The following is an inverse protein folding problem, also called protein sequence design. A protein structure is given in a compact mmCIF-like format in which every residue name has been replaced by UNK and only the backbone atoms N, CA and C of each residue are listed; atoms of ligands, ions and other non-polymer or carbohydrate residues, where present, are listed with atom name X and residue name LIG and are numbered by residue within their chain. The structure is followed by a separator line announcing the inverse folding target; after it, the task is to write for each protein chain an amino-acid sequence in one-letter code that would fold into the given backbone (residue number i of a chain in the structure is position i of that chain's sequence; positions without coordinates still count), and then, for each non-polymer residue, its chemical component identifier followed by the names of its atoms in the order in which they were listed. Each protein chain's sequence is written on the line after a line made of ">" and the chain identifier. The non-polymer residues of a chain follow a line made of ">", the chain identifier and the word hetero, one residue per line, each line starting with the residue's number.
data_IF_437889327003
#
_entry.id   IF_437889327003
#
_cell.length_a   1.000
_cell.length_b   1.000
_cell.length_c   1.000
_cell.angle_alpha   90.00
_cell.angle_beta   90.00
_cell.angle_gamma   90.00
#
_symmetry.space_group_name_H-M   'P 1'
#
loop_
_entity.id
_entity.type
_entity.pdbx_description
1 polymer ?
#
# COMPACT_ATOMS: atom_id res chain seq x y z
N UNK A 1 83.36 -22.87 49.43
CA UNK A 1 82.84 -22.02 48.53
C UNK A 1 81.52 -22.46 47.39
N UNK A 2 80.72 -21.83 47.26
CA UNK A 2 79.09 -22.04 47.05
C UNK A 2 78.86 -21.02 45.86
N UNK A 3 78.55 -21.32 44.85
CA UNK A 3 78.39 -20.08 43.51
C UNK A 3 76.61 -20.46 43.91
N UNK A 4 75.92 -19.36 43.68
CA UNK A 4 74.77 -18.81 43.96
C UNK A 4 74.96 -18.90 42.22
N UNK A 5 73.61 -19.43 41.67
CA UNK A 5 73.28 -19.21 39.99
C UNK A 5 72.26 -18.33 40.31
N UNK A 6 72.14 -17.48 39.48
CA UNK A 6 71.00 -16.42 39.55
C UNK A 6 70.29 -16.53 37.81
N UNK A 7 69.00 -17.48 37.60
CA UNK A 7 68.17 -17.80 36.59
C UNK A 7 67.29 -16.26 36.72
N UNK A 8 67.45 -15.48 35.52
CA UNK A 8 66.80 -14.25 35.16
C UNK A 8 66.15 -14.76 34.09
N UNK A 9 64.57 -14.53 34.43
CA UNK A 9 63.63 -14.90 34.19
C UNK A 9 63.19 -13.56 33.17
N UNK A 10 62.97 -13.48 32.15
CA UNK A 10 62.75 -12.71 30.72
C UNK A 10 61.48 -12.97 30.27
N UNK A 11 59.93 -12.27 30.69
CA UNK A 11 58.95 -12.18 30.46
C UNK A 11 58.68 -11.08 29.14
N UNK A 12 58.90 -11.91 28.31
CA UNK A 12 57.87 -12.04 27.00
C UNK A 12 56.32 -11.17 26.81
N UNK A 13 56.20 -9.81 26.88
CA UNK A 13 54.46 -9.45 26.92
C UNK A 13 54.31 -9.43 25.62
N UNK A 14 53.74 -10.64 25.11
CA UNK A 14 53.20 -10.91 23.69
C UNK A 14 51.54 -9.54 23.69
N UNK A 15 52.09 -8.54 23.11
CA UNK A 15 50.74 -7.82 22.31
C UNK A 15 49.79 -8.89 21.50
N UNK A 16 48.82 -8.88 21.53
CA UNK A 16 47.99 -9.57 21.17
C UNK A 16 47.10 -8.27 20.43
N UNK A 17 47.24 -8.03 19.23
CA UNK A 17 46.42 -7.33 18.24
C UNK A 17 45.86 -7.89 17.70
N UNK A 18 44.48 -7.54 18.60
CA UNK A 18 42.88 -8.30 17.71
C UNK A 18 42.66 -7.50 16.55
N UNK A 19 42.87 -7.82 15.82
CA UNK A 19 42.44 -7.63 14.16
C UNK A 19 40.77 -7.97 14.30
N UNK A 20 40.15 -6.84 14.26
CA UNK A 20 38.51 -7.11 14.30
C UNK A 20 37.96 -6.97 12.83
N UNK A 21 37.61 -8.60 12.51
CA UNK A 21 37.25 -8.98 11.22
C UNK A 21 35.74 -8.42 11.26
N UNK A 22 36.05 -7.31 10.08
CA UNK A 22 34.36 -6.84 9.82
C UNK A 22 34.11 -7.06 8.73
N UNK A 23 33.10 -8.79 9.35
CA UNK A 23 32.40 -9.06 8.60
C UNK A 23 31.14 -7.99 7.57
N UNK A 24 31.71 -8.77 6.40
CA UNK A 24 30.40 -7.91 5.41
C UNK A 24 28.85 -7.83 5.46
N UNK A 25 28.60 -7.00 6.17
CA UNK A 25 27.11 -6.73 6.38
C UNK A 25 26.19 -7.33 4.86
N UNK A 26 25.89 -8.63 4.62
CA UNK A 26 25.28 -9.41 3.79
C UNK A 26 23.74 -8.26 3.56
N UNK A 27 24.17 -7.26 2.50
CA UNK A 27 23.02 -6.06 1.90
C UNK A 27 21.89 -7.05 1.52
N UNK A 28 20.87 -7.42 2.35
CA UNK A 28 19.88 -8.40 2.13
C UNK A 28 19.04 -7.62 0.52
N UNK A 29 19.32 -8.15 -0.64
CA UNK A 29 18.66 -8.03 -1.92
C UNK A 29 17.00 -7.27 -1.83
N UNK A 30 16.94 -5.91 -1.90
CA UNK A 30 15.40 -6.41 -1.14
C UNK A 30 15.14 -6.44 -2.58
N UNK A 31 14.01 -7.11 -2.50
CA UNK A 31 13.32 -7.58 -3.70
C UNK A 31 12.08 -6.74 -4.01
N UNK A 32 12.09 -5.78 -5.23
CA UNK A 32 11.60 -5.00 -5.86
C UNK A 32 10.18 -5.37 -5.62
N UNK A 33 8.93 -4.64 -4.97
CA UNK A 33 7.58 -4.37 -4.72
C UNK A 33 6.69 -4.41 -5.99
N UNK A 34 5.92 -4.60 -6.63
CA UNK A 34 5.53 -4.86 -7.94
C UNK A 34 4.09 -4.46 -7.76
N UNK A 35 3.17 -3.63 -7.24
CA UNK A 35 2.06 -3.56 -7.04
C UNK A 35 1.20 -2.94 -7.92
N UNK A 36 -0.08 -3.70 -8.18
CA UNK A 36 -1.39 -3.76 -9.38
C UNK A 36 -2.01 -2.32 -8.57
N UNK A 37 -1.86 -0.97 -9.12
CA UNK A 37 -2.86 -0.03 -8.54
C UNK A 37 -4.26 -0.36 -8.48
N UNK A 38 -4.94 -0.42 -7.77
CA UNK A 38 -6.94 -0.98 -7.68
C UNK A 38 -6.69 -2.36 -8.47
N UNK A 39 -5.92 -3.07 -8.38
CA UNK A 39 -6.15 -4.59 -9.02
C UNK A 39 -5.32 -4.27 -11.10
N UNK A 40 -5.24 -3.14 -11.20
CA UNK A 40 -4.68 -2.84 -12.75
C UNK A 40 -5.85 -2.26 -13.30
N UNK A 41 -6.19 -0.44 -12.90
CA UNK A 41 -6.95 -0.38 -13.38
C UNK A 41 -6.87 -0.06 -14.77
N UNK A 42 -5.75 0.57 -15.54
CA UNK A 42 -5.94 0.58 -16.69
C UNK A 42 -6.42 -0.51 -18.06
N UNK A 43 -6.19 -1.89 -17.35
CA UNK A 43 -6.63 -3.20 -17.86
C UNK A 43 -8.00 -3.42 -17.55
N UNK A 44 -8.42 -3.76 -16.18
CA UNK A 44 -9.66 -4.08 -15.88
C UNK A 44 -10.62 -3.09 -15.08
N UNK A 45 -11.48 -2.70 -14.89
CA UNK A 45 -12.60 -2.28 -13.98
C UNK A 45 -12.26 -2.34 -12.40
N UNK A 46 -11.32 -1.41 -11.81
CA UNK A 46 -10.99 -0.96 -10.93
C UNK A 46 -11.51 -1.14 -9.28
N UNK A 47 -10.48 -1.73 -8.19
CA UNK A 47 -10.92 -1.87 -7.09
C UNK A 47 -12.28 -3.85 -6.92
N UNK A 48 -12.37 -4.26 -8.04
CA UNK A 48 -13.12 -5.39 -8.16
C UNK A 48 -12.00 -6.68 -7.87
N UNK A 49 -12.90 -7.55 -7.45
CA UNK A 49 -12.59 -8.91 -7.21
C UNK A 49 -11.84 -9.39 -9.20
N UNK A 50 -12.40 -9.25 -9.73
CA UNK A 50 -11.83 -9.76 -11.11
C UNK A 50 -10.77 -8.99 -10.86
N UNK A 51 -10.84 -7.37 -11.16
CA UNK A 51 -9.04 -7.03 -11.10
C UNK A 51 -7.99 -7.61 -10.83
N UNK A 52 -8.37 -7.29 -9.23
CA UNK A 52 -6.96 -8.34 -8.33
C UNK A 52 -7.04 -9.98 -8.63
N UNK A 53 -8.08 -10.63 -9.05
CA UNK A 53 -7.69 -11.78 -9.77
C UNK A 53 -6.61 -11.56 -11.38
N UNK A 54 -6.89 -10.98 -11.79
CA UNK A 54 -6.01 -11.03 -13.21
C UNK A 54 -5.11 -10.16 -12.92
N UNK A 55 -4.68 -9.38 -11.83
CA UNK A 55 -3.49 -8.56 -11.66
C UNK A 55 -2.38 -10.01 -10.91
N UNK A 56 -3.48 -10.97 -10.60
CA UNK A 56 -2.43 -11.90 -10.08
C UNK A 56 -1.50 -12.77 -11.16
N UNK A 57 -2.65 -12.78 -12.28
CA UNK A 57 -1.82 -13.52 -13.40
C UNK A 57 -0.41 -13.21 -14.22
N UNK A 58 -0.03 -12.07 -13.55
CA UNK A 58 1.43 -11.63 -13.75
C UNK A 58 1.73 -11.90 -12.34
N UNK A 59 3.18 -12.83 -13.04
CA UNK A 59 3.67 -13.25 -12.58
C UNK A 59 4.98 -12.63 -11.57
N UNK A 60 5.28 -11.51 -11.74
CA UNK A 60 6.42 -10.26 -11.33
C UNK A 60 5.38 -9.40 -10.38
N UNK A 61 3.66 -9.53 -10.38
CA UNK A 61 2.85 -8.39 -9.37
C UNK A 61 3.46 -9.18 -8.22
N UNK A 62 3.76 -8.35 -7.41
CA UNK A 62 3.75 -8.94 -5.41
C UNK A 62 2.49 -8.26 -4.42
N UNK A 63 2.01 -7.49 -4.99
CA UNK A 63 1.50 -6.27 -4.04
C UNK A 63 0.15 -6.14 -4.95
N UNK A 64 -1.26 -6.17 -4.41
CA UNK A 64 -2.59 -5.93 -4.56
C UNK A 64 -2.63 -4.77 -3.93
N UNK A 65 -3.23 -3.60 -4.78
CA UNK A 65 -3.37 -2.56 -4.40
C UNK A 65 -4.66 -1.92 -4.06
N UNK A 66 -5.47 -1.41 -3.50
CA UNK A 66 -6.77 -1.23 -3.18
C UNK A 66 -7.23 0.18 -2.60
N UNK A 67 -8.60 0.72 -2.72
CA UNK A 67 -8.59 1.61 -1.77
C UNK A 67 -10.11 1.12 -0.80
N UNK A 68 -10.55 1.60 0.20
CA UNK A 68 -11.66 1.42 1.19
C UNK A 68 -12.62 2.78 1.57
N UNK A 69 -13.58 1.90 1.40
CA UNK A 69 -14.44 2.91 1.91
C UNK A 69 -15.52 2.20 2.86
N UNK A 70 -16.33 2.58 3.97
CA UNK A 70 -17.42 1.80 4.87
C UNK A 70 -19.23 2.34 4.13
N UNK A 71 -19.49 1.31 4.62
CA UNK A 71 -21.07 1.54 4.44
C UNK A 71 -21.96 2.10 5.52
N UNK A 72 -23.28 1.89 5.54
CA UNK A 72 -24.01 2.95 6.64
C UNK A 72 -24.19 1.40 8.09
N UNK A 73 -23.86 0.14 7.20
CA UNK A 73 -24.32 -0.62 7.90
C UNK A 73 -22.66 -1.23 8.36
N UNK A 74 -22.21 -0.25 8.28
CA UNK A 74 -20.60 -0.79 8.99
C UNK A 74 -19.87 -2.19 7.90
N UNK A 75 -20.10 -2.35 6.57
CA UNK A 75 -19.10 -3.39 6.51
C UNK A 75 -18.33 -2.28 5.48
N UNK A 76 -16.41 -3.15 5.64
CA UNK A 76 -15.71 -2.82 4.89
C UNK A 76 -15.81 -2.84 3.30
N UNK A 77 -15.77 -2.20 2.45
CA UNK A 77 -15.89 -2.07 0.87
C UNK A 77 -14.96 -1.90 0.54
N UNK A 78 -14.44 -2.35 -0.88
CA UNK A 78 -13.52 -1.43 -1.66
C UNK A 78 -14.01 -0.48 -2.72
N UNK A 79 -13.25 0.27 -2.51
CA UNK A 79 -13.80 1.49 -3.28
C UNK A 79 -13.18 2.68 -3.59
N UNK A 80 -12.70 3.42 -4.00
CA UNK A 80 -11.89 4.84 -4.51
C UNK A 80 -12.37 5.97 -3.91
N UNK A 81 -13.71 6.38 -4.30
CA UNK A 81 -14.59 7.55 -4.10
C UNK A 81 -15.55 7.12 -3.01
N UNK A 82 -15.74 8.38 -1.95
CA UNK A 82 -17.08 7.52 -0.81
C UNK A 82 -17.79 7.97 -1.49
N UNK A 83 -18.38 8.41 -2.55
CA UNK A 83 -19.32 8.59 -3.28
C UNK A 83 -19.11 7.51 -4.42
N UNK A 84 -20.93 6.74 -4.88
CA UNK A 84 -20.62 6.12 -5.61
C UNK A 84 -19.88 7.10 -7.29
N UNK A 85 -18.70 6.74 -8.03
CA UNK A 85 -18.10 7.49 -9.01
C UNK A 85 -19.14 7.36 -10.53
N UNK A 86 -19.77 8.57 -10.75
CA UNK A 86 -20.15 8.80 -11.92
C UNK A 86 -19.79 8.55 -13.16
N UNK A 87 -18.59 7.82 -13.43
CA UNK A 87 -17.62 7.72 -14.14
C UNK A 87 -17.64 6.22 -14.90
N UNK A 88 -18.16 5.25 -13.92
CA UNK A 88 -17.86 4.39 -13.81
C UNK A 88 -18.97 3.46 -12.95
N UNK A 89 -19.97 4.17 -12.84
CA UNK A 89 -21.11 3.22 -12.07
C UNK A 89 -22.13 3.00 -12.85
N UNK A 90 -22.90 2.12 -13.10
CA UNK A 90 -24.29 1.74 -13.60
C UNK A 90 -25.33 1.51 -12.25
N UNK A 91 -26.35 2.37 -12.33
CA UNK A 91 -27.44 1.80 -11.38
C UNK A 91 -28.21 0.32 -11.64
N UNK A 92 -28.87 0.44 -10.49
CA UNK A 92 -29.51 -1.41 -10.72
C UNK A 92 -30.67 -1.17 -11.79
N UNK A 93 -31.13 0.11 -12.60
CA UNK A 93 -32.55 -0.09 -13.28
C UNK A 93 -31.59 0.35 -14.66
N UNK A 94 -29.92 0.06 -14.91
CA UNK A 94 -29.48 0.53 -15.91
C UNK A 94 -29.47 1.75 -16.50
N UNK A 95 -29.03 2.86 -15.35
CA UNK A 95 -29.39 4.58 -15.85
C UNK A 95 -28.13 4.86 -15.09
N UNK A 96 -27.82 5.90 -15.56
CA UNK A 96 -26.54 6.73 -14.65
C UNK A 96 -26.59 7.68 -13.66
N UNK A 97 -25.56 7.61 -12.75
CA UNK A 97 -25.58 8.42 -11.89
C UNK A 97 -25.19 9.75 -12.41
N UNK A 98 -26.20 10.72 -12.21
CA UNK A 98 -26.28 12.33 -12.85
C UNK A 98 -25.58 13.18 -11.98
N UNK A 99 -24.47 13.89 -12.43
CA UNK A 99 -24.12 15.18 -11.33
C UNK A 99 -24.83 15.46 -10.76
N UNK A 100 -26.06 16.08 -10.32
CA UNK A 100 -27.39 16.25 -9.16
C UNK A 100 -27.57 15.26 -8.43
N UNK A 101 -26.88 13.93 -8.63
CA UNK A 101 -27.51 13.05 -7.90
C UNK A 101 -25.93 12.69 -7.05
N UNK A 102 -25.44 13.19 -6.96
CA UNK A 102 -23.90 12.90 -6.19
C UNK A 102 -23.92 13.18 -4.97
N UNK A 103 -24.02 13.69 -4.08
CA UNK A 103 -24.92 13.55 -2.60
C UNK A 103 -25.74 13.17 -2.24
N UNK A 104 -26.32 12.26 -3.19
CA UNK A 104 -27.48 11.00 -2.85
C UNK A 104 -26.34 9.86 -2.85
N UNK A 105 -25.33 9.37 -3.33
CA UNK A 105 -24.64 8.27 -3.64
C UNK A 105 -23.48 8.10 -2.64
N UNK A 106 -23.81 8.59 -1.94
CA UNK A 106 -22.50 8.41 -0.36
C UNK A 106 -22.42 6.96 -0.15
N UNK A 107 -21.58 6.70 0.06
CA UNK A 107 -21.45 4.96 0.50
C UNK A 107 -21.62 4.99 1.90
N UNK A 108 -21.40 5.85 2.43
CA UNK A 108 -21.41 5.96 4.31
C UNK A 108 -22.78 6.07 4.54
N UNK A 109 -23.77 6.35 3.44
CA UNK A 109 -24.66 6.46 3.73
C UNK A 109 -26.01 5.50 3.55
N UNK A 110 -25.44 4.13 2.44
CA UNK A 110 -25.94 3.15 2.21
C UNK A 110 -25.43 2.17 3.08
N UNK A 111 -26.79 0.60 3.14
CA UNK A 111 -26.61 0.04 3.37
C UNK A 111 -25.77 -1.18 2.33
N UNK A 112 -24.91 -2.15 2.72
CA UNK A 112 -24.16 -2.73 1.30
C UNK A 112 -25.40 -3.47 0.87
N UNK A 113 -26.37 -4.17 1.30
CA UNK A 113 -27.04 -4.71 0.51
C UNK A 113 -28.18 -4.34 -0.65
N UNK A 114 -27.89 -2.65 -0.50
CA UNK A 114 -28.28 -1.60 -1.46
C UNK A 114 -27.21 -1.45 -2.25
N UNK A 115 -26.03 -1.18 -2.11
CA UNK A 115 -24.84 -0.78 -2.55
C UNK A 115 -24.12 -2.15 -3.49
N UNK A 116 -24.55 -3.40 -3.27
CA UNK A 116 -23.40 -4.46 -4.25
C UNK A 116 -24.48 -4.50 -5.57
N UNK A 117 -25.47 -3.48 -5.44
CA UNK A 117 -26.80 -4.11 -7.21
C UNK A 117 -25.87 -2.85 -8.09
N UNK A 118 -25.29 -2.26 -7.58
CA UNK A 118 -24.68 -0.89 -8.60
C UNK A 118 -23.57 -2.13 -9.25
N UNK A 119 -23.24 -1.67 -10.79
CA UNK A 119 -22.66 -2.36 -11.55
C UNK A 119 -21.13 -1.08 -11.68
N UNK A 120 -20.01 -1.83 -11.74
CA UNK A 120 -18.85 -1.06 -11.38
C UNK A 120 -18.14 -0.95 -12.62
N UNK A 121 -18.64 -2.18 -13.75
CA UNK A 121 -17.49 -2.84 -14.63
C UNK A 121 -17.58 -2.93 -16.10
N UNK A 122 -19.53 -2.43 -16.49
CA UNK A 122 -19.79 -2.14 -17.58
C UNK A 122 -20.01 -1.08 -18.53
N UNK A 123 -19.66 0.11 -17.56
CA UNK A 123 -19.57 1.63 -17.86
C UNK A 123 -18.21 1.86 -18.99
N UNK A 124 -17.72 2.15 -19.85
CA UNK A 124 -16.32 2.60 -20.23
C UNK A 124 -15.61 3.58 -19.43
N UNK A 125 -14.89 2.96 -18.98
CA UNK A 125 -13.83 4.41 -17.98
C UNK A 125 -13.21 5.54 -19.05
N UNK A 126 -14.13 7.37 -18.84
CA UNK A 126 -13.07 7.89 -20.18
C UNK A 126 -11.62 7.76 -20.09
N UNK A 127 -10.78 7.89 -18.52
CA UNK A 127 -9.15 7.74 -18.63
C UNK A 127 -9.02 6.50 -19.27
N UNK A 128 -9.36 4.94 -19.17
CA UNK A 128 -9.13 4.11 -19.58
C UNK A 128 -9.97 3.25 -20.88
N UNK A 129 -9.88 3.71 -21.48
CA UNK A 129 -10.42 2.99 -22.85
C UNK A 129 -10.52 2.15 -23.77
N UNK A 130 -9.31 1.51 -23.29
CA UNK A 130 -8.76 -0.07 -23.22
C UNK A 130 -9.10 -0.72 -22.47
N UNK A 131 -9.64 -0.42 -21.15
CA UNK A 131 -9.87 -1.48 -19.76
C UNK A 131 -11.09 -2.20 -20.42
N UNK A 132 -11.06 -3.44 -20.14
CA UNK A 132 -11.96 -4.75 -20.04
C UNK A 132 -13.17 -4.32 -19.58
N UNK A 133 -14.28 -4.26 -20.36
CA UNK A 133 -15.86 -4.35 -19.65
C UNK A 133 -15.83 -5.67 -18.85
N UNK A 134 -16.59 -6.03 -17.91
CA UNK A 134 -16.58 -6.62 -17.34
C UNK A 134 -17.94 -6.20 -16.22
N UNK A 135 -19.27 -7.40 -15.94
CA UNK A 135 -20.10 -6.76 -14.80
C UNK A 135 -19.62 -7.34 -13.67
N UNK A 136 -19.74 -6.17 -12.67
CA UNK A 136 -19.18 -6.27 -11.32
C UNK A 136 -19.60 -5.44 -10.32
N UNK A 137 -19.54 -5.87 -9.45
CA UNK A 137 -20.46 -4.97 -8.09
C UNK A 137 -18.99 -4.72 -6.80
N UNK A 138 -19.07 -3.41 -6.32
CA UNK A 138 -18.28 -3.17 -5.39
C UNK A 138 -18.20 -4.31 -4.33
N UNK A 139 -17.25 -5.48 -3.91
CA UNK A 139 -16.62 -6.16 -3.28
C UNK A 139 -16.71 -5.62 -1.74
N UNK A 140 -16.81 -6.76 -0.37
CA UNK A 140 -16.54 -6.05 0.31
C UNK A 140 -15.26 -6.88 0.56
N UNK A 141 -14.49 -6.06 1.31
CA UNK A 141 -13.00 -6.41 1.74
C UNK A 141 -12.97 -7.79 2.24
N UNK A 142 -13.32 -8.24 3.09
CA UNK A 142 -13.87 -9.74 3.19
C UNK A 142 -14.02 -10.95 2.47
N UNK A 143 -15.00 -10.42 1.36
CA UNK A 143 -15.05 -11.28 0.32
C UNK A 143 -13.69 -11.14 -0.94
N UNK A 144 -13.22 -9.81 -1.27
CA UNK A 144 -12.06 -9.79 -2.02
C UNK A 144 -10.97 -10.89 -1.63
N UNK A 145 -11.28 -10.29 -0.40
CA UNK A 145 -9.57 -11.25 0.26
C UNK A 145 -9.83 -12.83 0.39
N UNK A 146 -10.82 -13.59 0.53
CA UNK A 146 -11.57 -14.87 0.31
C UNK A 146 -10.87 -15.20 -1.08
N UNK A 147 -11.02 -14.52 -2.27
CA UNK A 147 -11.28 -14.52 -3.82
C UNK A 147 -9.98 -14.82 -3.74
N UNK A 148 -9.30 -13.66 -3.19
CA UNK A 148 -7.60 -13.53 -3.44
C UNK A 148 -6.98 -14.95 -2.77
N UNK A 149 -7.02 -15.33 -1.63
CA UNK A 149 -6.90 -16.14 -0.78
C UNK A 149 -7.07 -17.85 -1.52
N UNK A 150 -8.46 -17.75 -1.91
CA UNK A 150 -8.46 -19.11 -3.22
C UNK A 150 -7.84 -19.69 -3.86
N UNK A 151 -7.65 -18.65 -4.62
CA UNK A 151 -6.46 -18.09 -6.02
C UNK A 151 -5.31 -18.34 -5.70
N UNK A 152 -4.56 -18.13 -4.20
CA UNK A 152 -3.41 -17.65 -3.74
C UNK A 152 -2.89 -19.63 -3.95
N UNK A 153 -4.17 -20.33 -2.74
CA UNK A 153 -4.13 -21.77 -2.64
C UNK A 153 -3.52 -22.19 -3.95
N UNK A 154 -4.92 -22.25 -4.99
CA UNK A 154 -4.66 -22.93 -6.35
C UNK A 154 -3.48 -22.96 -6.80
N UNK A 155 -2.44 -21.74 -7.03
CA UNK A 155 -1.72 -21.05 -7.82
C UNK A 155 -0.32 -21.31 -6.85
N UNK A 156 -0.44 -21.34 -5.83
CA UNK A 156 1.16 -21.84 -4.44
C UNK A 156 1.47 -20.36 -4.50
N UNK A 157 1.20 -18.97 -4.68
CA UNK A 157 1.39 -18.13 -4.77
C UNK A 157 0.25 -16.70 -3.63
N UNK A 158 1.53 -16.05 -2.80
CA UNK A 158 0.41 -15.46 -1.79
C UNK A 158 1.17 -14.07 -2.22
N UNK A 159 0.04 -13.25 -2.00
CA UNK A 159 -0.32 -12.00 -2.19
C UNK A 159 -0.08 -10.85 -0.90
N UNK A 160 1.14 -9.76 -1.34
CA UNK A 160 0.48 -8.92 0.08
C UNK A 160 -0.41 -7.96 -0.63
N UNK A 161 -0.92 -7.08 0.23
CA UNK A 161 -1.92 -5.82 -0.34
C UNK A 161 -1.91 -4.97 0.64
N UNK A 162 -1.49 -3.78 -0.19
CA UNK A 162 -1.64 -2.51 0.65
C UNK A 162 -2.78 -1.62 0.39
N UNK A 163 -3.34 -1.32 1.32
CA UNK A 163 -4.67 -0.83 1.40
C UNK A 163 -4.96 0.50 1.76
N UNK A 164 -5.54 1.64 1.35
CA UNK A 164 -5.59 3.06 1.63
C UNK A 164 -6.94 2.94 2.40
N UNK A 165 -6.93 3.73 3.28
CA UNK A 165 -7.56 4.32 4.48
C UNK A 165 -8.03 5.34 3.84
N UNK A 166 -9.13 5.22 2.88
CA UNK A 166 -10.25 7.15 2.55
C UNK A 166 -10.77 7.49 3.84
N UNK A 167 -9.65 8.64 3.84
CA UNK A 167 -10.21 9.57 5.19
C UNK A 167 -9.99 11.03 5.11
N UNK A 168 -10.84 12.09 5.26
CA UNK A 168 -10.64 13.69 4.79
C UNK A 168 -11.28 14.34 5.70
N UNK A 169 -10.55 15.12 6.39
CA UNK A 169 -10.81 16.17 8.06
C UNK A 169 -12.00 17.16 7.81
N UNK A 170 -12.72 16.94 8.11
CA UNK A 170 -13.66 17.98 8.28
C UNK A 170 -15.36 17.01 7.53
N UNK A 171 -14.74 15.49 7.24
CA UNK A 171 -15.51 14.58 6.73
C UNK A 171 -16.35 13.49 7.14
N UNK A 172 -16.06 13.74 8.46
CA UNK A 172 -16.11 12.40 9.90
C UNK A 172 -17.67 12.21 10.04
N UNK A 173 -18.51 11.07 10.07
CA UNK A 173 -19.65 11.63 10.15
C UNK A 173 -20.47 11.42 8.79
N UNK A 174 -19.95 11.99 7.90
CA UNK A 174 -21.10 12.07 6.48
C UNK A 174 -20.45 11.66 5.51
N UNK A 175 -18.91 11.24 5.11
CA UNK A 175 -18.71 10.38 4.20
C UNK A 175 -17.51 9.23 4.49
N UNK A 176 -17.53 9.40 5.89
CA UNK A 176 -16.72 8.24 6.16
C UNK A 176 -17.05 7.76 8.10
N UNK A 177 -16.59 6.88 8.42
CA UNK A 177 -16.37 6.86 9.94
C UNK A 177 -15.01 7.89 10.38
N UNK A 178 -15.56 8.00 11.59
CA UNK A 178 -14.16 8.71 12.24
C UNK A 178 -12.73 8.13 12.19
N UNK A 179 -11.47 8.26 12.59
CA UNK A 179 -10.40 7.49 11.88
C UNK A 179 -10.25 6.49 12.59
N UNK A 180 -10.32 6.52 13.83
CA UNK A 180 -10.56 5.62 15.12
C UNK A 180 -11.29 4.53 14.59
N UNK A 181 -12.50 4.46 14.53
CA UNK A 181 -13.40 3.66 13.99
C UNK A 181 -12.96 2.89 12.86
N UNK A 182 -12.96 3.72 11.72
CA UNK A 182 -11.82 3.49 10.64
C UNK A 182 -11.06 2.04 10.85
N UNK A 183 -10.19 2.48 11.09
CA UNK A 183 -8.97 1.40 11.59
C UNK A 183 -9.48 0.25 12.26
N UNK A 184 -10.45 0.26 12.92
CA UNK A 184 -10.80 -0.47 14.20
C UNK A 184 -11.49 -1.94 12.88
N UNK A 185 -12.60 -0.88 12.25
CA UNK A 185 -12.99 -2.34 10.99
C UNK A 185 -12.58 -2.87 10.41
N UNK A 186 -11.25 -1.45 9.77
CA UNK A 186 -10.70 -2.46 8.79
C UNK A 186 -9.43 -3.48 9.19
N UNK A 187 -9.42 -3.35 10.63
CA UNK A 187 -7.82 -4.05 11.74
C UNK A 187 -8.53 -5.47 11.67
N UNK A 188 -9.52 -5.52 12.40
CA UNK A 188 -10.54 -5.89 12.82
C UNK A 188 -10.87 -7.23 11.64
N UNK A 189 -11.29 -7.13 10.11
CA UNK A 189 -11.14 -7.78 8.90
C UNK A 189 -10.30 -8.33 8.48
N UNK A 190 -8.95 -7.44 8.51
CA UNK A 190 -8.00 -8.27 8.31
C UNK A 190 -6.93 -9.63 9.30
N UNK A 191 -7.18 -9.43 10.31
CA UNK A 191 -7.50 -9.81 11.64
C UNK A 191 -8.03 -11.38 11.42
N UNK A 192 -9.41 -11.17 11.14
CA UNK A 192 -10.16 -12.09 10.99
C UNK A 192 -9.77 -13.42 9.61
N UNK A 193 -9.27 -12.23 8.34
CA UNK A 193 -8.69 -13.19 7.42
C UNK A 193 -7.33 -13.45 7.66
N UNK A 194 -6.80 -13.42 8.58
CA UNK A 194 -4.97 -13.59 8.64
C UNK A 194 -4.16 -13.34 7.83
N UNK A 195 -4.28 -11.94 7.31
CA UNK A 195 -3.78 -11.61 6.31
C UNK A 195 -2.50 -10.22 6.89
N UNK A 196 -2.82 -10.24 8.36
CA UNK A 196 -2.24 -8.25 8.79
C UNK A 196 -0.88 -8.64 8.31
N UNK A 197 0.32 -9.84 8.82
CA UNK A 197 1.50 -9.43 8.11
C UNK A 197 2.48 -9.80 6.83
N UNK A 198 0.83 -9.56 5.56
CA UNK A 198 0.93 -9.16 4.61
C UNK A 198 0.95 -8.25 3.83
N UNK A 199 0.16 -7.37 5.19
CA UNK A 199 -0.89 -5.94 4.74
C UNK A 199 0.36 -4.88 5.27
N UNK A 200 0.35 -3.54 3.96
CA UNK A 200 0.45 -2.59 4.84
C UNK A 200 -0.58 -1.97 4.53
N UNK A 201 -0.83 -1.02 5.61
CA UNK A 201 -1.94 0.35 5.49
C UNK A 201 -1.74 1.87 4.90
N UNK A 202 -2.50 2.22 4.15
CA UNK A 202 -1.80 3.52 3.58
C UNK A 202 -3.15 4.95 3.68
N UNK A 203 -2.56 5.85 3.71
CA UNK A 203 -3.23 7.12 3.79
C UNK A 203 -2.86 8.45 3.49
N UNK A 204 -3.44 9.36 2.86
CA UNK A 204 -3.24 10.51 2.73
C UNK A 204 -3.47 11.83 4.25
N UNK A 205 -4.38 10.98 4.89
CA UNK A 205 -4.91 11.50 5.99
C UNK A 205 -3.45 11.31 7.51
N UNK A 206 -3.06 11.93 7.76
CA UNK A 206 -2.37 11.88 8.88
C UNK A 206 -3.20 10.91 9.96
N UNK A 207 -3.94 11.27 10.27
CA UNK A 207 -5.04 10.93 11.25
C UNK A 207 -5.19 9.31 11.30
N UNK A 208 -6.03 7.90 10.26
CA UNK A 208 -5.37 7.19 10.76
C UNK A 208 -4.07 6.64 10.45
N UNK A 209 -3.28 7.09 10.04
CA UNK A 209 -1.71 6.69 10.35
C UNK A 209 -1.12 6.35 11.86
N UNK A 210 -1.29 7.68 12.30
CA UNK A 210 -0.96 7.90 13.78
C UNK A 210 -1.73 6.97 14.73
N UNK A 211 -3.48 6.94 14.16
CA UNK A 211 -3.83 5.45 15.08
C UNK A 211 -3.10 4.29 15.09
N UNK A 212 -2.95 3.96 13.50
CA UNK A 212 -2.27 2.74 13.42
C UNK A 212 -0.82 2.43 14.00
N UNK A 213 -0.22 3.54 14.14
CA UNK A 213 1.29 3.94 15.11
C UNK A 213 0.74 3.62 16.35
N UNK A 214 -0.09 3.99 16.95
CA UNK A 214 -0.23 4.04 18.34
C UNK A 214 -1.11 2.75 18.94
N UNK A 215 -1.60 2.23 18.10
CA UNK A 215 -2.53 0.57 18.52
C UNK A 215 -2.29 -0.31 17.98
N UNK A 216 -1.85 -0.18 17.07
CA UNK A 216 -1.04 -1.19 16.06
C UNK A 216 0.26 -1.53 15.66
N UNK A 217 1.02 -1.21 16.36
CA UNK A 217 2.34 -0.48 16.26
C UNK A 217 2.92 -1.58 15.38
N UNK A 218 2.69 -2.97 15.00
CA UNK A 218 3.42 -3.94 14.32
C UNK A 218 2.74 -3.79 12.40
N UNK A 219 1.76 -2.97 12.71
CA UNK A 219 1.65 -3.04 10.96
C UNK A 219 1.93 -2.16 10.34
N UNK A 220 2.41 -2.13 9.24
CA UNK A 220 3.36 -1.59 8.08
C UNK A 220 2.48 -0.27 7.69
N UNK A 221 2.88 0.99 7.91
CA UNK A 221 2.11 2.39 7.60
C UNK A 221 2.69 2.63 6.18
N UNK A 222 2.18 3.35 5.08
CA UNK A 222 2.83 3.46 3.93
C UNK A 222 1.71 5.18 4.29
N UNK A 223 2.71 6.05 4.20
CA UNK A 223 2.15 7.41 4.16
C UNK A 223 2.49 7.93 2.61
N UNK A 224 1.06 7.98 2.08
CA UNK A 224 1.12 8.56 0.99
C UNK A 224 1.16 10.27 0.85
N UNK A 225 1.78 11.12 -0.50
CA UNK A 225 1.74 12.28 -0.31
C UNK A 225 1.76 12.58 -1.90
N UNK A 226 1.27 13.72 -2.06
CA UNK A 226 1.20 14.57 -3.56
C UNK A 226 1.75 15.66 -3.68
N UNK A 227 1.77 15.67 -4.98
CA UNK A 227 2.39 17.84 -5.55
C UNK A 227 4.19 17.70 -4.92
N UNK A 228 4.31 18.88 -5.09
CA UNK A 228 5.55 19.77 -4.66
C UNK A 228 5.60 19.34 -2.93
N UNK A 229 5.33 18.82 -2.05
CA UNK A 229 5.41 18.47 -0.77
C UNK A 229 6.16 17.36 -0.85
N UNK A 230 6.59 16.49 -1.99
CA UNK A 230 6.76 14.82 -2.02
C UNK A 230 8.13 15.23 -1.89
N UNK A 231 8.93 16.07 -2.72
CA UNK A 231 10.32 16.42 -2.59
C UNK A 231 10.91 16.47 -1.11
N UNK A 232 10.06 17.12 -0.15
CA UNK A 232 10.83 17.19 1.47
C UNK A 232 10.08 16.08 1.81
N UNK A 233 10.43 14.94 1.96
CA UNK A 233 10.48 13.48 3.20
C UNK A 233 10.53 13.80 4.23
N UNK A 234 11.93 14.92 4.52
CA UNK A 234 12.14 15.19 5.83
C UNK A 234 11.29 15.79 7.35
N UNK A 235 10.48 16.85 6.06
CA UNK A 235 8.95 17.89 6.55
C UNK A 235 8.29 17.11 6.83
N UNK A 236 7.61 16.22 5.70
CA UNK A 236 6.45 15.21 5.72
C UNK A 236 6.37 14.73 7.06
N UNK A 237 7.56 13.30 7.01
CA UNK A 237 7.62 12.95 8.15
C UNK A 237 7.55 13.49 9.21
N UNK A 238 8.21 14.30 9.65
CA UNK A 238 7.93 15.11 10.57
C UNK A 238 6.65 15.66 11.29
N UNK A 239 6.19 15.84 9.74
CA UNK A 239 4.30 16.39 10.06
C UNK A 239 3.49 15.34 10.33
N UNK A 240 4.03 14.23 9.93
CA UNK A 240 3.28 12.66 10.00
C UNK A 240 3.42 11.95 12.12
N UNK A 241 4.51 12.25 12.42
CA UNK A 241 4.77 12.46 14.11
C UNK A 241 5.42 11.34 14.52
N UNK A 242 5.70 10.20 13.13
CA UNK A 242 6.56 9.29 14.01
C UNK A 242 7.19 8.41 12.14
N UNK A 243 8.07 7.55 12.47
CA UNK A 243 8.54 6.89 11.49
C UNK A 243 7.76 6.20 10.93
N UNK A 244 7.10 6.33 9.32
CA UNK A 244 6.66 5.38 8.69
C UNK A 244 7.25 4.27 7.98
N UNK A 245 6.40 3.10 7.89
CA UNK A 245 7.24 1.91 6.77
C UNK A 245 7.62 2.41 5.39
N UNK A 246 6.65 2.87 4.79
CA UNK A 246 6.93 3.17 3.42
C UNK A 246 6.58 4.68 3.47
N UNK A 247 7.39 5.30 2.59
CA UNK A 247 7.12 6.56 2.02
C UNK A 247 6.60 6.25 0.61
N UNK A 248 5.17 7.07 0.33
CA UNK A 248 4.70 6.60 -0.56
C UNK A 248 4.61 8.09 -1.64
N UNK A 249 5.35 8.32 -1.89
CA UNK A 249 5.08 10.11 -2.72
C UNK A 249 4.65 10.08 -4.52
N UNK A 250 4.09 11.00 -5.07
CA UNK A 250 3.66 11.10 -6.19
C UNK A 250 5.05 11.09 -7.00
N UNK A 251 5.03 10.10 -8.56
CA UNK A 251 6.65 9.23 -8.79
C UNK A 251 7.22 10.55 -9.26
N UNK A 252 6.68 11.76 -9.71
CA UNK A 252 7.11 13.25 -10.69
C UNK A 252 8.01 13.52 -9.93
N UNK A 253 8.15 13.61 -8.38
CA UNK A 253 8.65 14.30 -7.04
C UNK A 253 9.52 13.15 -6.81
N UNK A 254 10.26 12.16 -7.43
CA UNK A 254 10.95 11.39 -6.46
C UNK A 254 12.19 11.63 -6.91
N UNK A 255 13.45 11.71 -6.07
CA UNK A 255 14.82 12.02 -6.62
C UNK A 255 15.87 11.09 -5.63
N UNK A 256 17.03 11.49 -6.02
CA UNK A 256 17.92 10.64 -5.06
C UNK A 256 18.12 10.87 -3.90
N UNK A 257 17.91 12.44 -3.35
CA UNK A 257 18.19 12.87 -2.31
C UNK A 257 16.96 12.61 -1.30
N UNK A 258 15.80 12.21 -1.63
CA UNK A 258 14.74 12.06 -1.18
C UNK A 258 15.06 10.64 -0.55
N UNK A 259 15.12 9.19 -1.66
CA UNK A 259 15.52 8.17 -1.40
C UNK A 259 16.90 7.53 -0.63
N UNK A 260 17.58 8.62 -0.45
CA UNK A 260 18.92 8.28 0.50
C UNK A 260 18.40 8.56 1.79
N UNK A 261 17.86 10.06 2.06
CA UNK A 261 17.09 10.62 3.01
C UNK A 261 16.17 8.81 4.11
N UNK A 262 15.51 8.72 2.99
CA UNK A 262 14.68 8.06 3.43
C UNK A 262 15.48 6.51 3.72
N UNK A 263 16.65 6.10 3.00
CA UNK A 263 16.94 4.63 3.32
C UNK A 263 17.96 4.65 4.67
N UNK A 264 18.36 5.73 4.65
CA UNK A 264 18.86 6.24 6.05
C UNK A 264 18.12 5.58 7.67
N UNK A 265 17.09 5.96 7.52
CA UNK A 265 15.85 5.92 8.55
C UNK A 265 15.38 4.40 8.24
N UNK A 266 15.71 3.53 7.23
CA UNK A 266 15.00 2.25 7.02
C UNK A 266 13.72 2.72 6.43
N UNK A 267 13.00 3.43 5.88
CA UNK A 267 11.77 3.72 5.06
C UNK A 267 12.26 3.62 3.60
N UNK A 268 11.39 2.53 3.16
CA UNK A 268 11.19 2.30 1.92
C UNK A 268 10.44 3.53 1.31
N UNK A 269 10.72 3.54 -0.51
CA UNK A 269 10.06 3.98 -0.98
C UNK A 269 9.45 3.80 -1.96
N UNK A 270 8.27 3.72 -2.33
CA UNK A 270 7.39 2.89 -3.18
C UNK A 270 6.36 3.89 -3.78
N UNK A 271 6.67 4.44 -4.88
CA UNK A 271 6.06 5.35 -6.00
C UNK A 271 4.78 5.15 -6.06
N UNK A 272 4.10 6.04 -6.68
CA UNK A 272 2.54 6.14 -7.52
C UNK A 272 2.28 7.63 -8.02
N UNK A 273 1.20 7.07 -9.23
CA UNK A 273 1.16 6.13 -10.47
C UNK A 273 2.04 6.09 -11.30
N UNK A 274 2.77 5.63 -11.89
CA UNK A 274 4.04 5.31 -12.88
C UNK A 274 3.03 4.57 -13.68
N UNK A 275 2.77 5.05 -14.84
CA UNK A 275 2.14 4.55 -15.98
C UNK A 275 2.78 4.40 -17.06
N UNK A 276 4.16 4.27 -17.57
CA UNK A 276 4.77 4.39 -18.64
C UNK A 276 6.45 3.34 -18.38
N UNK A 277 6.45 2.58 -19.46
CA UNK A 277 7.62 1.90 -18.92
C UNK A 277 9.38 2.62 -18.83
N UNK A 278 8.82 3.94 -19.30
CA UNK A 278 10.23 4.67 -19.59
C UNK A 278 10.54 5.27 -17.92
N UNK A 279 9.75 5.74 -17.43
CA UNK A 279 9.29 6.11 -15.63
C UNK A 279 9.53 4.97 -14.87
N UNK A 280 8.86 4.14 -14.79
CA UNK A 280 9.29 2.14 -14.33
C UNK A 280 10.99 2.12 -14.29
N UNK A 281 11.23 2.43 -15.61
CA UNK A 281 13.04 2.00 -15.94
C UNK A 281 13.43 3.30 -14.97
N UNK A 282 13.20 4.11 -14.90
CA UNK A 282 13.74 5.33 -14.50
C UNK A 282 13.98 5.64 -12.76
N UNK A 283 12.79 5.08 -12.26
CA UNK A 283 12.72 4.87 -10.87
C UNK A 283 13.42 3.50 -10.58
N UNK A 284 13.36 2.45 -10.65
CA UNK A 284 14.22 1.34 -10.48
C UNK A 284 15.87 1.87 -10.54
N UNK A 285 16.22 2.40 -11.51
CA UNK A 285 17.44 2.98 -11.75
C UNK A 285 17.83 3.82 -10.75
N UNK A 286 17.09 4.55 -9.95
CA UNK A 286 17.12 5.09 -9.09
C UNK A 286 17.09 4.92 -7.77
N UNK A 287 16.53 3.64 -7.81
CA UNK A 287 16.68 2.56 -6.55
C UNK A 287 15.52 2.41 -5.67
N UNK A 288 14.35 2.67 -6.06
CA UNK A 288 12.85 2.53 -5.48
C UNK A 288 12.63 1.34 -4.65
N UNK A 289 12.16 1.20 -3.52
CA UNK A 289 11.69 -0.34 -3.21
C UNK A 289 10.46 -1.14 -3.91
N UNK A 290 9.76 -0.40 -4.43
CA UNK A 290 8.41 -0.76 -4.96
C UNK A 290 7.86 0.41 -6.06
N UNK A 291 6.87 -0.20 -7.07
CA UNK A 291 6.13 0.89 -7.73
C UNK A 291 4.70 0.36 -7.85
N UNK A 292 4.19 1.61 -8.06
CA UNK A 292 2.53 1.52 -8.14
C UNK A 292 1.99 2.05 -9.37
N UNK A 293 1.24 0.98 -10.37
CA UNK A 293 1.16 0.94 -11.56
C UNK A 293 -0.62 0.70 -11.93
N UNK A 294 -1.01 1.19 -12.80
CA UNK A 294 -2.54 1.03 -13.52
C UNK A 294 -1.89 -0.13 -14.00
N UNK A 295 -1.08 0.05 -14.86
CA UNK A 295 -0.32 -0.57 -15.94
C UNK A 295 0.24 -2.26 -15.57
N UNK A 296 -0.04 -3.55 -14.39
CA UNK A 296 0.72 -4.24 -13.85
C UNK A 296 1.74 -5.13 -15.37
N UNK A 297 0.90 -5.02 -16.51
CA UNK A 297 1.64 -5.73 -17.63
C UNK A 297 3.21 -4.59 -18.53
N UNK A 298 2.94 -3.85 -17.73
CA UNK A 298 4.44 -3.14 -17.99
C UNK A 298 5.66 -3.42 -17.08
N UNK A 299 5.33 -4.36 -15.67
CA UNK A 299 6.53 -4.46 -15.34
C UNK A 299 7.57 -5.91 -15.92
#
# INVERSE_FOLDING_TARGET
>A
MKFNLIIAVVLMLGTFTSCSIIQPTTIKKIKMDYQAHRGGRGLMPENTIAAMLAAMDNAVVTTLEMDLAITKDKQVVVSHDPILNPLITTKPDGSFIKASELNKNIIYQMDYAALEKYDVGLKTHPGFVGQKKLAASIPTLASLIDSVEAKSKITGRKMNYNIEIKSVEGKDGLEHPAPNEFVELVVTTLQNKNILNRTSLQSFDLRPLRVLHEKYPSIKTAYLVFGADCANAEKQIALLGFQPTIYSPEYKYVNKAMIDYCHQKNIQVIPWTVNTKEEINTLIQLKVDGIITDYPNLF
#
